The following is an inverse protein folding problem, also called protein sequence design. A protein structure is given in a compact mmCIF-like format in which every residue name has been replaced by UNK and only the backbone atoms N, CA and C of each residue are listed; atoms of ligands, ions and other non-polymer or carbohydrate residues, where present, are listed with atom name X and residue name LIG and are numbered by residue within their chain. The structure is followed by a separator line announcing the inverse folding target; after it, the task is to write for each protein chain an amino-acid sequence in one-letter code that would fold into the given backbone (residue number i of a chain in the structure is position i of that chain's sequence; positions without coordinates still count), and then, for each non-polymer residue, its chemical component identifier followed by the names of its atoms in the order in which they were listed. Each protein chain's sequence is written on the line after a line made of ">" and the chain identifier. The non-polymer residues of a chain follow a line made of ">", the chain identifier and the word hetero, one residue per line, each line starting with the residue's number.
data_IF_500803466035
#
_entry.id   IF_500803466035
#
_cell.length_a   1.000
_cell.length_b   1.000
_cell.length_c   1.000
_cell.angle_alpha   90.00
_cell.angle_beta   90.00
_cell.angle_gamma   90.00
#
_symmetry.space_group_name_H-M   'P 1'
#
loop_
_entity.id
_entity.type
_entity.pdbx_description
1 polymer ?
#
# COMPACT_ATOMS: atom_id res chain seq x y z
N UNK A 1 3.93 12.35 -25.12
CA UNK A 1 4.73 12.61 -23.48
C UNK A 1 4.32 11.16 -23.18
N UNK A 2 4.60 10.52 -22.28
CA UNK A 2 3.56 9.63 -21.82
C UNK A 2 3.17 9.75 -20.50
N UNK A 3 2.35 9.67 -20.04
CA UNK A 3 1.19 10.28 -19.16
C UNK A 3 2.25 10.08 -16.88
N UNK A 4 3.42 8.44 -17.37
CA UNK A 4 3.75 7.98 -16.10
C UNK A 4 4.80 8.20 -15.86
N UNK A 5 5.76 9.73 -16.30
CA UNK A 5 6.69 9.89 -16.35
C UNK A 5 7.45 10.21 -14.35
N UNK A 6 8.01 8.68 -13.89
CA UNK A 6 8.57 8.94 -12.52
C UNK A 6 7.50 8.29 -11.40
N UNK A 7 6.24 7.76 -12.05
CA UNK A 7 5.37 6.67 -11.32
C UNK A 7 6.45 5.22 -11.18
N UNK A 8 7.30 4.44 -10.52
CA UNK A 8 7.70 3.47 -10.55
C UNK A 8 6.79 2.10 -10.12
N UNK A 9 5.90 2.56 -8.49
CA UNK A 9 4.98 1.28 -8.16
C UNK A 9 4.01 1.87 -7.89
N UNK A 10 2.70 1.51 -7.87
CA UNK A 10 1.77 1.73 -6.97
C UNK A 10 1.47 0.16 -6.33
N UNK A 11 1.06 0.44 -4.86
CA UNK A 11 0.43 -1.02 -4.38
C UNK A 11 -0.69 -0.67 -3.42
N UNK A 12 -1.17 -1.72 -3.17
CA UNK A 12 -2.44 -1.99 -2.48
C UNK A 12 -2.15 -2.73 -1.04
N UNK A 13 -2.94 -1.92 0.02
CA UNK A 13 -3.51 -2.91 0.95
C UNK A 13 -5.03 -2.56 1.42
N UNK A 14 -5.18 -3.78 2.07
CA UNK A 14 -7.40 -3.31 2.27
C UNK A 14 -7.74 -3.74 3.51
N UNK A 15 -8.52 -2.98 3.87
CA UNK A 15 -9.21 -3.03 5.51
C UNK A 15 -11.04 -3.94 5.45
N UNK A 16 -10.70 -4.87 5.60
CA UNK A 16 -11.91 -6.09 5.17
C UNK A 16 -12.81 -6.28 6.31
N UNK A 17 -14.48 -6.72 6.37
CA UNK A 17 -15.34 -7.36 7.15
C UNK A 17 -15.48 -8.72 6.75
N UNK A 18 -15.46 -9.71 7.83
CA UNK A 18 -14.99 -11.26 7.71
C UNK A 18 -13.72 -11.60 6.48
N UNK A 19 -12.77 -11.55 6.08
CA UNK A 19 -12.38 -11.55 5.38
C UNK A 19 -10.88 -12.42 5.53
N UNK A 20 -10.72 -12.84 7.19
CA UNK A 20 -9.60 -13.43 7.37
C UNK A 20 -10.32 -14.98 7.87
N UNK A 21 -9.82 -16.13 7.06
CA UNK A 21 -9.77 -17.17 7.49
C UNK A 21 -8.47 -17.99 8.31
N UNK A 22 -8.47 -18.15 9.23
CA UNK A 22 -9.48 -19.13 10.16
C UNK A 22 -10.02 -18.64 11.64
N UNK A 23 -9.28 -17.20 11.33
CA UNK A 23 -9.53 -16.04 13.00
C UNK A 23 -11.19 -15.93 13.43
N UNK A 24 -11.35 -16.61 14.72
CA UNK A 24 -12.73 -16.37 15.33
C UNK A 24 -13.07 -14.83 15.19
N UNK A 25 -14.02 -14.56 14.65
CA UNK A 25 -14.73 -12.92 14.70
C UNK A 25 -14.13 -11.79 13.38
N UNK A 26 -12.98 -12.73 12.38
CA UNK A 26 -12.65 -11.94 11.38
C UNK A 26 -13.02 -13.23 10.08
N UNK A 27 -14.00 -13.79 10.00
CA UNK A 27 -14.21 -14.69 9.49
C UNK A 27 -16.16 -14.67 8.55
N UNK A 28 -16.54 -13.79 9.82
CA UNK A 28 -17.98 -14.05 9.71
C UNK A 28 -18.50 -12.41 9.37
N UNK A 29 -18.92 -11.60 8.26
CA UNK A 29 -19.61 -10.07 8.43
C UNK A 29 -20.21 -9.57 9.37
N UNK A 30 -19.65 -8.58 10.34
CA UNK A 30 -20.83 -7.86 10.91
C UNK A 30 -20.70 -6.78 10.77
N UNK A 31 -19.95 -6.09 9.81
CA UNK A 31 -20.48 -4.90 9.64
C UNK A 31 -19.20 -3.89 9.86
N UNK A 32 -18.76 -4.38 10.19
CA UNK A 32 -17.32 -3.54 11.01
C UNK A 32 -16.06 -4.34 10.26
N UNK A 33 -14.95 -3.36 10.42
CA UNK A 33 -13.79 -3.87 9.62
C UNK A 33 -13.03 -4.69 10.84
N UNK A 34 -12.41 -5.63 10.45
CA UNK A 34 -11.80 -6.60 11.26
C UNK A 34 -10.73 -5.91 11.71
N UNK A 35 -10.47 -6.10 13.26
CA UNK A 35 -9.59 -5.85 13.85
C UNK A 35 -8.21 -7.05 13.91
N UNK A 36 -7.61 -7.40 12.72
CA UNK A 36 -6.33 -8.35 12.20
C UNK A 36 -4.97 -7.94 13.41
N UNK A 37 -5.22 -6.65 14.03
CA UNK A 37 -3.93 -6.66 15.31
C UNK A 37 -4.43 -7.28 16.35
N UNK A 38 -5.58 -7.60 16.44
CA UNK A 38 -6.44 -7.84 18.01
C UNK A 38 -5.84 -6.65 19.02
N UNK A 39 -5.81 -5.91 19.08
CA UNK A 39 -5.99 -4.90 19.86
C UNK A 39 -7.08 -4.20 20.06
N UNK A 40 -8.47 -4.14 19.69
CA UNK A 40 -9.52 -3.34 19.82
C UNK A 40 -10.01 -2.18 19.48
N UNK A 41 -8.85 -1.80 18.30
CA UNK A 41 -8.80 -0.31 17.33
C UNK A 41 -8.33 -0.60 16.06
N UNK A 42 -9.06 0.28 15.06
CA UNK A 42 -8.77 0.20 13.75
C UNK A 42 -7.11 0.99 13.68
N UNK A 43 -6.26 0.01 13.40
CA UNK A 43 -4.40 0.55 13.20
C UNK A 43 -3.70 0.16 11.87
N UNK A 44 -2.95 0.46 11.62
CA UNK A 44 -2.13 0.23 10.44
C UNK A 44 -1.90 -1.33 10.66
N UNK A 45 -1.39 -2.16 11.28
CA UNK A 45 -1.55 -3.80 11.05
C UNK A 45 -3.01 -4.26 10.70
N UNK A 46 -4.17 -3.47 10.70
CA UNK A 46 -5.21 -4.12 10.47
C UNK A 46 -5.30 -3.79 8.53
N UNK A 47 -4.49 -3.18 7.99
CA UNK A 47 -4.42 -4.06 6.34
C UNK A 47 -3.59 -4.75 5.83
N UNK A 48 -4.52 -5.88 5.65
CA UNK A 48 -4.33 -6.63 4.70
C UNK A 48 -3.52 -6.64 3.45
N UNK A 49 -2.10 -6.67 3.71
CA UNK A 49 -1.30 -6.50 2.38
C UNK A 49 -0.50 -8.10 2.03
N UNK A 50 0.26 -8.21 1.07
CA UNK A 50 0.93 -9.29 0.70
C UNK A 50 0.39 -10.53 0.49
N UNK A 51 -0.95 -10.64 0.09
CA UNK A 51 -1.90 -11.34 -0.09
C UNK A 51 -1.89 -11.58 -1.80
N UNK A 52 -2.62 -12.71 -1.90
CA UNK A 52 -2.28 -13.36 -2.82
C UNK A 52 -4.40 -12.71 -3.62
N UNK A 53 -4.21 -11.95 -4.61
CA UNK A 53 -5.30 -11.37 -5.54
C UNK A 53 -6.67 -11.89 -5.29
N UNK A 54 -6.26 -13.42 -5.08
CA UNK A 54 -7.85 -13.66 -5.72
C UNK A 54 -7.47 -15.41 -4.29
N UNK A 55 -7.22 -15.40 -3.66
CA UNK A 55 -7.72 -15.97 -2.28
C UNK A 55 -8.55 -15.31 -1.65
N UNK A 56 -9.63 -16.74 -1.45
CA UNK A 56 -11.17 -16.26 -0.81
C UNK A 56 -10.72 -16.29 0.56
N UNK A 57 -11.44 -14.85 1.28
CA UNK A 57 -12.67 -14.60 0.86
C UNK A 57 -12.32 -13.16 0.12
N UNK A 58 -11.29 -12.82 -0.23
CA UNK A 58 -11.28 -11.49 -1.67
C UNK A 58 -12.76 -11.63 -1.99
N UNK A 59 -13.65 -10.94 -1.29
CA UNK A 59 -14.72 -10.68 -2.08
C UNK A 59 -15.55 -9.36 -2.28
N UNK A 60 -15.79 -8.39 -3.29
CA UNK A 60 -15.75 -7.49 -3.38
C UNK A 60 -16.66 -6.43 -2.02
N UNK A 61 -17.94 -7.71 -1.33
CA UNK A 61 -18.80 -6.54 -0.68
C UNK A 61 -18.11 -6.82 1.06
N UNK A 62 -17.46 -7.62 0.88
CA UNK A 62 -15.99 -7.71 2.58
C UNK A 62 -15.43 -6.64 2.24
N UNK A 63 -14.62 -5.95 1.46
CA UNK A 63 -13.37 -4.89 1.39
C UNK A 63 -14.08 -3.81 1.85
N UNK A 64 -13.46 -2.88 3.00
CA UNK A 64 -14.58 -1.58 3.36
C UNK A 64 -13.23 -0.27 3.27
N UNK A 65 -12.63 -0.96 2.78
CA UNK A 65 -11.10 0.19 2.84
C UNK A 65 -9.56 -0.18 1.95
N UNK A 66 -9.30 0.60 1.15
CA UNK A 66 -8.10 0.24 0.16
C UNK A 66 -7.03 1.66 0.59
N UNK A 67 -5.75 0.98 1.13
CA UNK A 67 -4.85 1.96 1.19
C UNK A 67 -4.17 1.92 -0.45
N UNK A 68 -3.67 2.75 -0.59
CA UNK A 68 -2.92 2.98 -2.27
C UNK A 68 -1.55 3.40 -1.73
N UNK A 69 -0.87 2.74 -1.86
CA UNK A 69 0.61 3.67 -2.02
C UNK A 69 0.91 4.06 -3.21
N UNK A 70 1.83 4.69 -3.66
CA UNK A 70 2.38 5.62 -4.70
C UNK A 70 4.06 5.90 -4.21
N UNK A 71 4.82 4.96 -5.11
CA UNK A 71 5.56 4.90 -5.34
C UNK A 71 6.57 5.52 -6.43
N UNK A 72 6.97 7.11 -7.04
CA UNK A 72 7.79 8.16 -7.74
C UNK A 72 8.97 8.47 -7.63
N UNK A 73 9.59 8.90 -8.32
CA UNK A 73 10.86 9.19 -8.78
C UNK A 73 10.94 10.91 -8.42
N UNK A 74 11.26 11.56 -7.44
CA UNK A 74 11.69 12.85 -7.59
C UNK A 74 12.21 13.58 -8.79
N UNK A 75 11.93 14.04 -9.48
CA UNK A 75 12.72 14.27 -10.78
C UNK A 75 13.04 15.84 -10.88
N UNK A 76 12.64 16.67 -10.07
CA UNK A 76 13.08 17.89 -10.01
C UNK A 76 13.57 18.03 -8.45
N UNK A 77 14.53 19.38 -8.10
CA UNK A 77 14.95 19.59 -6.68
C UNK A 77 13.47 19.89 -5.94
N UNK A 78 13.26 19.76 -4.87
CA UNK A 78 12.01 19.43 -3.97
C UNK A 78 11.68 21.18 -4.01
N UNK A 79 10.73 21.92 -4.22
CA UNK A 79 10.23 23.10 -3.82
C UNK A 79 9.66 23.21 -2.81
N UNK A 80 10.25 22.40 -1.37
CA UNK A 80 9.90 22.57 -0.06
C UNK A 80 8.13 22.65 -0.26
N UNK A 81 7.14 22.41 -1.20
CA UNK A 81 5.82 22.21 -0.96
C UNK A 81 4.66 21.23 -0.42
N UNK A 82 6.05 20.00 -0.03
CA UNK A 82 6.13 19.26 0.84
C UNK A 82 5.84 19.25 2.26
N UNK A 83 5.87 19.97 2.84
CA UNK A 83 6.08 20.63 4.42
C UNK A 83 5.11 20.28 5.30
N UNK A 84 4.12 20.45 4.86
CA UNK A 84 2.47 20.19 5.80
C UNK A 84 2.42 18.70 5.63
N UNK A 85 3.15 17.53 5.22
CA UNK A 85 2.79 16.00 5.14
C UNK A 85 4.18 15.72 5.76
N UNK A 86 4.24 15.89 7.25
CA UNK A 86 5.51 15.61 8.28
C UNK A 86 5.11 13.92 7.77
N UNK A 87 4.44 13.23 7.25
CA UNK A 87 4.93 11.90 7.23
C UNK A 87 5.66 10.98 6.17
N UNK A 88 6.05 12.45 5.33
CA UNK A 88 6.35 11.82 3.80
C UNK A 88 7.95 11.89 4.11
N UNK A 89 8.36 12.29 5.26
CA UNK A 89 10.17 12.39 5.64
C UNK A 89 11.18 13.27 4.84
N UNK A 90 11.96 13.58 5.22
CA UNK A 90 13.05 14.11 4.44
C UNK A 90 13.65 13.07 3.34
N UNK A 91 13.02 13.44 1.95
CA UNK A 91 13.59 12.15 1.10
C UNK A 91 14.85 12.03 0.95
N UNK A 92 14.96 10.74 1.15
CA UNK A 92 16.83 9.75 1.28
C UNK A 92 17.10 9.57 0.30
N UNK A 93 18.16 9.09 -0.05
CA UNK A 93 18.23 8.28 -1.42
C UNK A 93 18.68 6.63 -0.92
N UNK A 94 17.53 5.85 -1.30
CA UNK A 94 17.52 4.82 -1.13
C UNK A 94 18.09 3.59 -1.89
N UNK A 95 19.35 3.00 -1.46
CA UNK A 95 19.89 2.23 -2.66
C UNK A 95 18.94 0.84 -2.89
N UNK A 96 18.00 0.91 -1.92
CA UNK A 96 16.93 -0.54 -2.09
C UNK A 96 15.71 -0.02 -2.54
N UNK A 97 15.03 -1.03 -3.05
CA UNK A 97 13.76 -0.52 -3.31
C UNK A 97 13.01 0.12 -2.06
N UNK A 98 11.81 0.75 -2.71
CA UNK A 98 11.08 1.63 -1.23
C UNK A 98 9.98 0.37 -0.87
N UNK A 99 9.51 -0.49 -0.25
CA UNK A 99 8.71 -1.69 -0.03
C UNK A 99 7.94 -0.65 1.21
N UNK A 100 6.75 -0.17 0.96
CA UNK A 100 5.96 0.47 1.69
C UNK A 100 4.59 -0.72 2.74
N UNK A 101 4.01 -1.70 1.14
CA UNK A 101 3.19 -2.60 1.16
C UNK A 101 3.39 -4.01 0.24
N UNK A 102 2.25 -4.29 -0.19
CA UNK A 102 2.39 -5.24 -1.34
C UNK A 102 3.25 -5.48 -1.72
N UNK A 103 4.25 -6.62 -1.49
CA UNK A 103 5.63 -7.16 -2.56
C UNK A 103 5.85 -8.49 -2.19
N UNK A 104 4.77 -9.50 -2.62
CA UNK A 104 4.76 -10.42 -2.79
C UNK A 104 6.14 -10.92 -4.05
N UNK A 105 7.40 -10.80 -4.71
CA UNK A 105 7.97 -10.50 -5.28
C UNK A 105 8.36 -12.14 -5.69
N UNK A 106 7.81 -13.40 -5.44
CA UNK A 106 7.87 -14.36 -6.01
C UNK A 106 7.87 -14.09 -7.51
N UNK A 107 7.17 -13.53 -8.36
CA UNK A 107 7.66 -13.46 -9.70
C UNK A 107 8.47 -12.68 -10.39
N UNK A 108 9.48 -11.94 -9.54
CA UNK A 108 10.75 -11.54 -9.93
C UNK A 108 11.31 -10.35 -10.93
N UNK A 109 9.97 -9.11 -10.51
CA UNK A 109 10.44 -7.95 -10.67
C UNK A 109 10.38 -7.34 -9.24
N UNK A 110 11.57 -6.68 -9.11
CA UNK A 110 11.91 -6.19 -7.62
C UNK A 110 13.01 -6.98 -7.16
N UNK A 111 13.65 -8.28 -7.25
CA UNK A 111 14.41 -8.82 -6.39
C UNK A 111 15.40 -7.99 -5.81
N UNK A 112 16.40 -8.20 -4.86
CA UNK A 112 17.26 -7.41 -4.16
C UNK A 112 18.29 -7.00 -5.59
N UNK A 113 18.81 -7.68 -6.28
CA UNK A 113 19.50 -7.54 -7.86
C UNK A 113 19.39 -6.93 -8.44
N UNK A 114 17.90 -6.33 -8.80
CA UNK A 114 17.09 -5.60 -9.59
C UNK A 114 17.83 -4.10 -9.36
N UNK A 115 17.53 -3.82 -8.16
CA UNK A 115 17.99 -2.38 -7.77
C UNK A 115 19.17 -1.28 -8.60
N UNK A 116 20.32 -2.09 -8.51
CA UNK A 116 20.88 -2.03 -9.45
C UNK A 116 21.38 -2.12 -11.03
N UNK A 117 20.64 -2.53 -11.36
CA UNK A 117 20.05 -2.71 -13.03
C UNK A 117 18.81 -1.51 -13.53
N UNK A 118 17.96 -0.96 -12.25
CA UNK A 118 17.40 0.18 -13.05
C UNK A 118 18.19 1.18 -13.58
N UNK A 119 16.86 1.90 -14.39
CA UNK A 119 17.84 3.04 -15.24
C UNK A 119 17.06 3.97 -14.80
N UNK A 120 17.17 5.52 -14.29
CA UNK A 120 19.02 5.44 -13.55
C UNK A 120 18.58 4.66 -12.09
N UNK A 121 19.84 3.89 -11.76
CA UNK A 121 20.45 2.83 -10.64
C UNK A 121 19.35 3.59 -9.47
N UNK A 122 18.82 2.55 -8.75
CA UNK A 122 18.11 3.25 -7.67
C UNK A 122 19.26 4.36 -6.57
N UNK A 123 20.24 3.82 -6.06
CA UNK A 123 20.80 5.24 -5.64
C UNK A 123 20.99 6.29 -5.83
N UNK A 124 20.24 6.64 -7.14
CA UNK A 124 21.10 7.89 -7.85
C UNK A 124 19.78 9.08 -8.41
N UNK A 125 18.63 8.58 -7.65
CA UNK A 125 17.33 9.61 -7.46
C UNK A 125 16.59 9.63 -6.02
N UNK A 126 16.11 10.61 -5.84
CA UNK A 126 15.65 10.31 -4.45
C UNK A 126 13.87 9.90 -4.92
N UNK A 127 13.25 9.24 -4.12
CA UNK A 127 11.56 8.56 -3.99
C UNK A 127 10.74 8.81 -3.36
N UNK A 128 9.65 9.41 -3.46
CA UNK A 128 8.58 10.13 -2.75
C UNK A 128 7.41 8.65 -2.61
N UNK A 129 6.95 8.70 -1.85
CA UNK A 129 6.01 7.73 -1.45
C UNK A 129 4.41 8.62 -0.92
N UNK A 130 3.62 8.20 -1.22
CA UNK A 130 2.37 9.05 -0.44
C UNK A 130 1.41 8.32 -0.43
N UNK A 131 1.14 7.54 0.66
CA UNK A 131 -0.01 6.92 1.08
C UNK A 131 -1.61 7.38 1.35
N UNK A 132 -2.45 6.57 0.81
CA UNK A 132 -3.93 7.49 1.04
C UNK A 132 -4.63 6.12 1.17
N UNK A 133 -5.98 6.74 2.09
CA UNK A 133 -6.61 5.61 2.55
C UNK A 133 -8.60 6.05 1.61
N UNK A 134 -8.71 5.10 0.83
CA UNK A 134 -9.92 5.40 0.35
C UNK A 134 -11.28 4.59 1.37
N UNK A 135 -12.00 5.25 1.38
CA UNK A 135 -13.41 4.49 1.88
C UNK A 135 -14.35 3.92 0.66
N UNK A 136 -14.29 2.61 0.54
CA UNK A 136 -15.08 2.10 -0.84
C UNK A 136 -17.07 2.13 -0.58
N UNK A 137 -18.12 2.27 -1.10
CA UNK A 137 -18.97 2.52 -1.26
C UNK A 137 -19.30 1.15 0.33
N UNK A 138 -18.97 -0.01 -0.13
CA UNK A 138 -19.27 -0.85 0.54
C UNK A 138 -18.96 -0.61 1.92
N UNK A 139 -18.50 0.29 2.85
CA UNK A 139 -18.43 0.67 3.93
C UNK A 139 -19.40 1.13 4.58
N UNK A 140 -20.33 1.33 4.14
CA UNK A 140 -21.69 1.97 4.97
C UNK A 140 -22.70 1.13 4.19
N UNK A 141 -23.30 0.94 5.33
CA UNK A 141 -24.84 0.08 4.99
C UNK A 141 -25.58 1.47 4.01
N UNK A 142 -26.53 1.18 3.37
CA UNK A 142 -27.04 2.07 2.54
C UNK A 142 -28.15 2.37 3.04
N UNK A 143 -28.21 3.98 3.31
CA UNK A 143 -29.23 4.57 3.88
C UNK A 143 -30.28 4.22 3.41
#
# INVERSE_FOLDING_TARGET
>A
MPIVNGIEDIQFAYACDGCLLPAAGLTEPDGRIDDVSLNLIFDQPDYISNQIWNTLPMTPPAIKMVQVAIVARQQSVDNGLGEGNTQAGAGTLSTTFLTVDDHLHAGGVFVAGDAGAQIPPYASVRRRVVTRTVETRNARPWS
#
